data_IF_654319419999
#
_entry.id   IF_654319419999
#
_cell.length_a   1.000
_cell.length_b   1.000
_cell.length_c   1.000
_cell.angle_alpha   90.00
_cell.angle_beta   90.00
_cell.angle_gamma   90.00
#
_symmetry.space_group_name_H-M   'P 1'
#
loop_
_entity.id
_entity.type
_entity.pdbx_description
1 polymer ?
#
# COMPACT_ATOMS: atom_id res chain seq x y z
N UNK A 1 -32.42 -4.21 -29.65
CA UNK A 1 -31.04 -4.77 -28.99
C UNK A 1 -29.94 -4.43 -30.30
N UNK A 2 -28.66 -4.41 -29.56
CA UNK A 2 -27.46 -3.72 -31.11
C UNK A 2 -26.94 -4.98 -31.05
N UNK A 3 -27.04 -5.67 -32.38
CA UNK A 3 -26.39 -7.19 -33.17
C UNK A 3 -24.76 -7.15 -32.87
N UNK A 4 -24.42 -8.08 -32.28
CA UNK A 4 -22.67 -8.61 -32.19
C UNK A 4 -22.40 -8.17 -33.45
N UNK A 5 -22.96 -8.44 -34.73
CA UNK A 5 -22.60 -8.04 -36.03
C UNK A 5 -22.08 -7.19 -36.42
N UNK A 6 -22.67 -6.21 -35.66
CA UNK A 6 -22.09 -4.66 -36.26
C UNK A 6 -20.69 -4.59 -35.38
N UNK A 7 -19.98 -4.86 -34.14
CA UNK A 7 -18.83 -4.87 -33.89
C UNK A 7 -17.33 -4.71 -35.13
N UNK A 8 -17.84 -5.28 -36.02
CA UNK A 8 -16.52 -5.15 -37.01
C UNK A 8 -16.71 -3.77 -37.43
N UNK A 9 -17.66 -3.60 -37.97
CA UNK A 9 -18.30 -2.55 -38.68
C UNK A 9 -17.75 -1.06 -37.58
N UNK A 10 -18.45 -0.91 -36.51
CA UNK A 10 -18.24 -0.11 -35.57
C UNK A 10 -16.64 0.40 -35.53
N UNK A 11 -16.20 -0.74 -35.03
CA UNK A 11 -14.41 -0.85 -35.38
C UNK A 11 -14.00 0.01 -36.16
N UNK A 12 -14.18 -0.66 -37.58
CA UNK A 12 -13.26 0.22 -38.86
C UNK A 12 -13.90 1.47 -38.61
N UNK A 13 -14.99 1.68 -38.53
CA UNK A 13 -15.38 3.32 -37.87
C UNK A 13 -14.77 4.26 -36.91
N UNK A 14 -13.57 3.25 -36.28
CA UNK A 14 -12.72 4.32 -34.80
C UNK A 14 -11.96 5.11 -35.78
N UNK A 15 -11.38 4.71 -36.70
CA UNK A 15 -10.27 5.27 -37.92
C UNK A 15 -10.48 6.59 -38.12
N UNK A 16 -12.06 7.08 -38.27
CA UNK A 16 -12.34 8.19 -38.63
C UNK A 16 -12.17 9.60 -37.82
N UNK A 17 -11.77 10.86 -38.86
CA UNK A 17 -11.33 11.56 -37.83
C UNK A 17 -12.03 13.31 -36.99
N UNK A 18 -13.60 12.04 -37.35
CA UNK A 18 -14.68 13.40 -36.46
C UNK A 18 -14.49 12.89 -35.49
N UNK A 19 -14.46 13.79 -34.26
CA UNK A 19 -14.65 13.46 -32.51
C UNK A 19 -16.28 13.19 -32.56
N UNK A 20 -16.98 13.84 -33.10
CA UNK A 20 -18.35 13.34 -33.00
C UNK A 20 -18.74 12.19 -33.29
N UNK A 21 -18.39 11.75 -33.96
CA UNK A 21 -18.60 10.43 -34.85
C UNK A 21 -18.14 9.62 -34.09
N UNK A 22 -16.68 9.53 -33.55
CA UNK A 22 -15.77 8.34 -32.47
C UNK A 22 -16.27 8.58 -31.21
N UNK A 23 -17.11 9.85 -30.47
CA UNK A 23 -17.24 9.85 -29.25
C UNK A 23 -19.24 8.42 -29.45
N UNK A 24 -19.23 8.85 -30.76
CA UNK A 24 -20.72 7.58 -30.60
C UNK A 24 -20.43 6.01 -30.77
N UNK A 25 -19.42 6.11 -31.67
CA UNK A 25 -18.69 4.53 -31.62
C UNK A 25 -18.36 4.25 -30.46
N UNK A 26 -17.65 4.92 -29.76
CA UNK A 26 -17.05 4.43 -28.43
C UNK A 26 -18.39 4.40 -27.48
N UNK A 27 -19.22 5.43 -27.33
CA UNK A 27 -20.36 5.32 -26.57
C UNK A 27 -21.25 3.91 -26.73
N UNK A 28 -21.07 3.34 -28.58
CA UNK A 28 -21.67 2.32 -28.19
C UNK A 28 -21.53 0.51 -28.81
N UNK A 29 -19.71 1.03 -28.23
CA UNK A 29 -18.79 -0.12 -28.77
C UNK A 29 -18.75 -0.35 -26.83
N UNK A 30 -18.76 0.45 -26.17
CA UNK A 30 -19.03 0.55 -24.67
C UNK A 30 -20.48 -0.25 -23.91
N UNK A 31 -21.23 -0.14 -24.60
CA UNK A 31 -22.86 -0.61 -24.72
C UNK A 31 -22.86 -2.06 -24.33
N UNK A 32 -21.93 -2.72 -25.35
CA UNK A 32 -21.60 -4.34 -25.25
C UNK A 32 -21.27 -5.08 -24.26
N UNK A 33 -20.68 -4.10 -23.65
CA UNK A 33 -20.42 -4.45 -21.75
C UNK A 33 -19.19 -5.80 -22.22
N UNK A 34 -19.59 -6.73 -21.27
CA UNK A 34 -18.42 -7.54 -21.29
C UNK A 34 -18.63 -8.68 -22.64
N UNK A 35 -19.42 -8.71 -23.40
CA UNK A 35 -19.82 -8.98 -24.69
C UNK A 35 -18.58 -8.64 -25.98
N UNK A 36 -17.87 -7.30 -25.33
CA UNK A 36 -17.34 -6.58 -26.44
C UNK A 36 -15.74 -7.23 -27.17
N UNK A 37 -15.34 -7.60 -25.41
CA UNK A 37 -14.20 -8.69 -25.89
C UNK A 37 -13.88 -9.58 -26.40
N UNK A 38 -14.86 -10.84 -26.10
CA UNK A 38 -15.30 -12.45 -26.85
C UNK A 38 -14.89 -12.01 -28.58
N UNK A 39 -16.00 -10.68 -28.68
CA UNK A 39 -16.51 -10.32 -30.04
C UNK A 39 -14.90 -10.01 -30.55
N UNK A 40 -14.55 -8.85 -30.26
CA UNK A 40 -13.18 -8.55 -31.05
C UNK A 40 -12.10 -9.69 -31.05
N UNK A 41 -12.46 -10.51 -30.80
CA UNK A 41 -11.02 -11.65 -30.74
C UNK A 41 -11.21 -12.31 -31.83
N UNK A 42 -12.51 -11.96 -32.02
CA UNK A 42 -13.20 -13.23 -33.41
C UNK A 42 -12.86 -12.24 -34.26
N UNK A 43 -12.59 -11.22 -34.32
CA UNK A 43 -12.79 -10.29 -35.32
C UNK A 43 -11.59 -10.62 -36.64
N UNK A 44 -11.98 -11.12 -37.93
CA UNK A 44 -10.91 -11.73 -38.94
C UNK A 44 -9.50 -10.78 -39.41
N UNK A 45 -9.78 -9.15 -38.92
CA UNK A 45 -8.83 -8.07 -39.12
C UNK A 45 -8.02 -7.99 -38.49
N UNK A 46 -6.51 -7.06 -38.45
CA UNK A 46 -5.94 -6.82 -37.90
C UNK A 46 -6.14 -5.28 -37.11
N UNK A 47 -6.62 -4.91 -36.16
CA UNK A 47 -6.66 -3.67 -35.57
C UNK A 47 -5.49 -2.84 -35.52
N UNK A 48 -5.63 -1.45 -35.96
CA UNK A 48 -4.45 -0.32 -36.28
C UNK A 48 -4.32 0.17 -34.45
N UNK A 49 -2.92 0.41 -34.46
CA UNK A 49 -2.77 1.14 -32.99
C UNK A 49 -3.58 2.24 -32.86
N UNK A 50 -4.03 3.04 -33.23
CA UNK A 50 -5.31 3.82 -32.74
C UNK A 50 -6.57 3.12 -32.24
N UNK A 51 -7.11 2.25 -33.12
CA UNK A 51 -8.03 0.93 -32.95
C UNK A 51 -7.61 0.59 -31.34
N UNK A 52 -7.14 -0.22 -31.16
CA UNK A 52 -6.24 -0.73 -30.05
C UNK A 52 -6.46 0.45 -28.95
N UNK A 53 -6.10 1.65 -28.64
CA UNK A 53 -5.41 2.53 -28.08
C UNK A 53 -6.87 2.85 -27.56
N UNK A 54 -7.85 3.38 -28.00
CA UNK A 54 -9.92 3.43 -27.92
C UNK A 54 -10.35 2.37 -27.48
N UNK A 55 -9.99 1.29 -28.04
CA UNK A 55 -10.64 -0.28 -27.42
C UNK A 55 -10.40 -0.22 -25.72
N UNK A 56 -8.63 -0.34 -25.81
CA UNK A 56 -8.30 -0.23 -24.54
C UNK A 56 -8.74 0.60 -23.40
N UNK A 57 -9.23 1.69 -23.91
CA UNK A 57 -9.51 2.76 -22.70
C UNK A 57 -11.40 2.31 -22.70
N UNK A 58 -12.03 1.75 -23.11
CA UNK A 58 -13.23 1.43 -23.38
C UNK A 58 -13.41 0.51 -22.15
N UNK A 59 -12.09 -1.06 -22.37
CA UNK A 59 -12.19 -2.14 -21.52
C UNK A 59 -11.43 -1.32 -20.05
N UNK A 60 -11.10 -0.22 -20.06
CA UNK A 60 -10.18 0.38 -18.30
C UNK A 60 -11.72 1.08 -18.28
N UNK A 61 -12.59 1.67 -18.75
CA UNK A 61 -13.35 2.26 -18.00
C UNK A 61 -14.50 1.39 -17.52
N UNK A 62 -14.85 0.50 -18.68
CA UNK A 62 -15.49 -0.82 -18.01
C UNK A 62 -15.36 -1.41 -16.91
N UNK A 63 -13.68 -1.73 -16.53
CA UNK A 63 -12.94 -2.34 -15.25
C UNK A 63 -13.27 -1.81 -14.40
N UNK A 64 -13.04 -0.28 -14.21
CA UNK A 64 -13.37 1.18 -13.37
C UNK A 64 -14.75 0.83 -12.90
N UNK A 65 -15.94 0.98 -13.44
CA UNK A 65 -17.34 0.65 -13.10
C UNK A 65 -17.61 -0.54 -12.18
N UNK A 66 -17.07 -1.58 -13.32
CA UNK A 66 -16.95 -3.00 -12.29
C UNK A 66 -16.50 -2.90 -10.82
N UNK A 67 -15.32 -1.89 -10.92
CA UNK A 67 -14.87 -2.09 -9.68
C UNK A 67 -15.76 -1.18 -8.78
N UNK A 68 -16.05 0.04 -9.19
CA UNK A 68 -16.91 0.56 -8.55
C UNK A 68 -18.21 0.14 -7.92
N UNK A 69 -19.05 -0.51 -8.89
CA UNK A 69 -20.14 -1.06 -8.57
C UNK A 69 -19.92 -2.11 -7.49
N UNK A 70 -19.00 -2.67 -7.62
CA UNK A 70 -18.71 -4.27 -6.59
C UNK A 70 -18.07 -3.90 -5.30
N UNK A 71 -17.38 -2.62 -5.48
CA UNK A 71 -16.52 -2.02 -3.69
C UNK A 71 -17.44 -1.97 -2.77
N UNK A 72 -19.14 -1.71 -2.63
CA UNK A 72 -19.88 -1.28 -1.65
C UNK A 72 -20.24 -2.95 -1.24
N UNK A 73 -19.82 -4.03 -1.71
CA UNK A 73 -20.02 -5.30 -1.33
C UNK A 73 -19.39 -6.09 -0.15
N UNK A 74 -18.16 -5.13 0.21
CA UNK A 74 -18.09 -6.00 1.38
C UNK A 74 -17.90 -5.35 2.60
N UNK A 75 -18.05 -4.31 2.72
CA UNK A 75 -18.98 -3.23 3.81
C UNK A 75 -19.89 -3.93 4.77
N UNK A 76 -20.78 -5.02 3.75
CA UNK A 76 -22.04 -5.26 4.07
C UNK A 76 -21.67 -6.95 4.82
N UNK A 77 -19.87 -7.34 4.73
CA UNK A 77 -20.14 -8.99 4.97
C UNK A 77 -19.33 -9.15 6.29
N UNK A 78 -20.58 -9.94 7.03
CA UNK A 78 -19.99 -9.42 8.80
C UNK A 78 -19.03 -10.00 9.04
N UNK A 79 -18.81 -11.41 8.46
CA UNK A 79 -17.80 -11.94 8.85
C UNK A 79 -15.72 -11.66 8.38
N UNK A 80 -15.45 -11.25 9.80
CA UNK A 80 -14.03 -10.59 9.19
C UNK A 80 -13.35 -10.65 8.34
N UNK A 81 -13.07 -11.93 8.32
CA UNK A 81 -11.70 -12.44 6.85
C UNK A 81 -12.43 -13.27 5.72
N UNK A 82 -13.85 -13.27 5.37
CA UNK A 82 -14.43 -13.36 4.39
C UNK A 82 -14.84 -11.77 4.19
N UNK A 83 -14.28 -10.39 4.80
CA UNK A 83 -15.14 -9.34 4.82
C UNK A 83 -13.17 -8.84 4.00
N UNK A 84 -12.55 -9.41 4.39
CA UNK A 84 -11.24 -8.87 4.23
C UNK A 84 -10.96 -9.17 2.63
N UNK A 85 -11.22 -10.67 2.39
CA UNK A 85 -11.22 -11.37 1.45
C UNK A 85 -11.85 -10.93 0.26
N UNK A 86 -13.14 -10.75 0.46
CA UNK A 86 -13.64 -9.88 -0.28
C UNK A 86 -13.54 -8.52 -0.79
N UNK A 87 -13.11 -7.45 -0.11
CA UNK A 87 -12.48 -6.57 -0.06
C UNK A 87 -11.18 -6.63 -1.56
N UNK A 88 -9.96 -7.76 -0.84
CA UNK A 88 -9.07 -8.05 -1.78
C UNK A 88 -9.13 -8.71 -3.08
N UNK A 89 -10.49 -9.61 -3.08
CA UNK A 89 -10.64 -10.01 -4.58
C UNK A 89 -11.10 -9.13 -5.52
N UNK A 90 -11.78 -7.96 -5.11
CA UNK A 90 -12.16 -6.73 -5.66
C UNK A 90 -11.04 -5.95 -6.20
N UNK A 91 -10.39 -5.99 -5.19
CA UNK A 91 -8.63 -4.98 -5.66
C UNK A 91 -8.30 -5.72 -6.84
N UNK A 92 -8.34 -6.82 -6.47
CA UNK A 92 -7.07 -8.29 -7.13
C UNK A 92 -7.95 -8.31 -8.46
N UNK A 93 -9.17 -8.23 -8.70
CA UNK A 93 -9.95 -8.01 -10.03
C UNK A 93 -9.70 -6.95 -10.82
N UNK A 94 -9.53 -5.52 -10.41
CA UNK A 94 -9.19 -4.75 -10.81
C UNK A 94 -7.88 -4.54 -11.32
N UNK A 95 -6.93 -4.80 -10.44
CA UNK A 95 -5.31 -5.31 -10.44
C UNK A 95 -4.86 -6.01 -11.88
N UNK A 96 -5.63 -7.17 -12.26
CA UNK A 96 -5.26 -8.14 -13.28
C UNK A 96 -5.20 -7.85 -14.73
N UNK A 97 -4.15 -7.65 -15.06
CA UNK A 97 -3.48 -7.15 -16.52
C UNK A 97 -4.04 -8.10 -17.36
N UNK A 98 -3.66 -9.31 -16.45
CA UNK A 98 -4.66 -10.58 -17.14
C UNK A 98 -5.73 -11.53 -17.23
N UNK A 99 -6.42 -10.43 -17.84
CA UNK A 99 -8.10 -11.07 -17.98
C UNK A 99 -8.28 -12.02 -18.81
N UNK A 100 -7.34 -12.95 -19.20
CA UNK A 100 -7.35 -14.09 -19.80
C UNK A 100 -7.47 -15.21 -18.72
N UNK A 101 -7.27 -15.53 -17.73
CA UNK A 101 -7.83 -16.52 -16.31
C UNK A 101 -8.71 -16.25 -15.61
N UNK A 102 -10.13 -16.71 -15.31
CA UNK A 102 -10.73 -16.42 -14.85
C UNK A 102 -10.36 -17.07 -13.60
N UNK A 103 -9.32 -16.92 -12.89
CA UNK A 103 -8.89 -17.63 -11.18
C UNK A 103 -9.02 -16.47 -10.65
N UNK A 104 -10.97 -16.64 -9.78
CA UNK A 104 -10.30 -15.98 -8.41
C UNK A 104 -9.77 -16.94 -7.44
N UNK A 105 -9.72 -15.24 -6.64
CA UNK A 105 -8.90 -15.36 -5.32
C UNK A 105 -9.34 -16.74 -4.49
N UNK A 106 -9.88 -16.99 -4.13
CA UNK A 106 -10.99 -17.96 -3.52
C UNK A 106 -10.57 -19.04 -3.86
N UNK A 107 -10.85 -19.56 -5.10
CA UNK A 107 -9.48 -20.36 -5.51
C UNK A 107 -8.35 -20.89 -5.69
N UNK A 108 -7.99 -19.77 -5.27
CA UNK A 108 -6.00 -19.66 -5.34
C UNK A 108 -5.93 -20.32 -3.88
N UNK A 109 -6.28 -19.28 -2.73
CA UNK A 109 -6.11 -19.86 -1.88
C UNK A 109 -6.65 -20.82 -1.27
N UNK A 110 -7.53 -21.47 -1.27
CA UNK A 110 -8.70 -22.99 -1.55
C UNK A 110 -7.23 -24.28 -2.07
N UNK A 111 -6.76 -23.85 -3.40
CA UNK A 111 -5.32 -24.61 -3.55
C UNK A 111 -4.39 -24.18 -2.61
N UNK A 112 -3.91 -23.50 -2.01
CA UNK A 112 -2.67 -23.07 -1.07
C UNK A 112 -2.73 -23.88 -0.14
N UNK A 113 -4.75 -24.12 0.34
CA UNK A 113 -4.63 -25.25 1.44
C UNK A 113 -4.40 -26.28 1.33
N UNK A 114 -5.09 -26.86 -0.11
CA UNK A 114 -4.99 -28.04 -0.33
C UNK A 114 -3.66 -28.87 -0.19
N UNK A 115 -2.55 -28.00 -0.83
CA UNK A 115 -1.24 -28.19 -1.26
C UNK A 115 -0.82 -28.11 -0.05
N UNK A 116 -0.79 -27.35 1.33
CA UNK A 116 0.05 -27.29 2.74
C UNK A 116 -0.93 -28.96 3.36
N UNK A 117 -2.19 -29.21 3.14
CA UNK A 117 -2.70 -30.07 4.12
C UNK A 117 -1.87 -31.27 3.34
N UNK A 118 -1.41 -31.18 2.21
CA UNK A 118 -1.00 -32.55 1.58
C UNK A 118 0.23 -33.11 1.98
N UNK A 119 0.93 -31.56 2.20
CA UNK A 119 2.63 -31.71 2.37
C UNK A 119 2.70 -31.88 3.71
N UNK A 120 1.63 -31.52 4.81
CA UNK A 120 1.79 -31.15 6.24
C UNK A 120 0.89 -32.38 7.07
N UNK A 121 1.39 -33.32 7.67
CA UNK A 121 0.65 -34.09 8.55
C UNK A 121 0.48 -33.60 9.37
N UNK A 122 1.44 -33.08 10.55
CA UNK A 122 0.70 -31.91 11.33
C UNK A 122 0.72 -30.74 10.82
N UNK A 123 -0.54 -29.62 11.30
CA UNK A 123 -0.48 -28.24 10.72
C UNK A 123 -0.67 -27.70 12.05
N UNK A 124 0.27 -26.53 12.06
CA UNK A 124 0.24 -25.17 12.78
C UNK A 124 0.52 -24.31 11.60
N UNK A 125 0.60 -22.70 12.75
CA UNK A 125 0.15 -21.69 12.38
C UNK A 125 2.54 -21.12 11.85
N UNK A 126 3.04 -22.09 12.79
CA UNK A 126 4.82 -21.94 12.05
C UNK A 126 4.78 -22.49 10.92
N UNK A 127 3.98 -23.94 10.71
CA UNK A 127 4.34 -24.59 9.38
C UNK A 127 3.80 -23.98 8.46
N UNK A 128 2.39 -23.05 8.43
CA UNK A 128 2.00 -22.56 7.62
C UNK A 128 2.96 -21.31 7.30
N UNK A 129 3.33 -20.52 7.86
CA UNK A 129 4.64 -19.51 7.76
C UNK A 129 5.47 -20.01 6.88
N UNK A 130 6.26 -21.40 7.38
CA UNK A 130 7.32 -22.18 6.86
C UNK A 130 7.12 -22.27 5.30
N UNK A 131 5.50 -22.99 5.33
CA UNK A 131 5.41 -23.07 3.60
C UNK A 131 4.85 -22.12 2.94
N UNK A 132 4.35 -20.89 2.86
CA UNK A 132 4.55 -20.05 2.17
C UNK A 132 5.46 -19.26 2.06
N UNK A 133 6.48 -18.84 2.87
CA UNK A 133 7.31 -17.99 2.98
C UNK A 133 8.82 -18.41 2.71
N UNK A 134 8.77 -19.75 2.83
CA UNK A 134 9.79 -20.68 2.78
C UNK A 134 10.34 -21.81 1.73
N UNK A 135 9.16 -22.35 1.35
CA UNK A 135 9.12 -24.07 0.61
C UNK A 135 8.21 -23.59 -0.67
N UNK A 136 7.14 -22.60 -0.94
CA UNK A 136 6.54 -21.69 -1.77
C UNK A 136 7.71 -20.27 -2.20
N UNK A 137 8.51 -19.79 -1.43
CA UNK A 137 9.03 -19.13 -1.22
C UNK A 137 8.74 -17.54 -1.78
N UNK A 138 7.21 -17.32 -1.16
CA UNK A 138 6.91 -16.00 -1.51
C UNK A 138 7.25 -14.82 -0.88
N UNK A 139 7.49 -13.96 -1.41
CA UNK A 139 8.89 -13.10 -0.29
C UNK A 139 8.27 -11.41 -0.97
N UNK A 140 8.77 -10.88 -0.15
CA UNK A 140 8.92 -9.01 -0.38
C UNK A 140 9.53 -8.69 -1.50
N UNK A 141 9.12 -8.19 -2.66
CA UNK A 141 9.62 -7.41 -4.43
C UNK A 141 10.13 -5.80 -3.61
N UNK A 142 11.20 -6.02 -2.96
CA UNK A 142 12.38 -5.03 -2.17
C UNK A 142 12.76 -4.09 -3.48
N UNK A 143 13.19 -4.70 -4.70
CA UNK A 143 13.50 -4.29 -5.84
C UNK A 143 12.69 -3.32 -6.22
N UNK A 144 11.11 -3.68 -7.17
CA UNK A 144 10.14 -3.23 -6.83
C UNK A 144 8.92 -2.83 -5.93
N UNK A 145 9.29 -2.04 -4.97
CA UNK A 145 8.41 -2.16 -4.01
C UNK A 145 6.89 -1.40 -4.24
N UNK A 146 6.97 -0.35 -4.82
CA UNK A 146 6.30 0.12 -5.65
C UNK A 146 5.04 -0.03 -6.76
N UNK A 147 5.41 -1.27 -7.31
CA UNK A 147 4.66 -2.11 -8.19
C UNK A 147 3.44 -2.29 -7.72
N UNK A 148 2.14 -1.16 -8.37
CA UNK A 148 0.69 -1.99 -8.01
C UNK A 148 0.05 -3.08 -7.74
N UNK A 149 0.95 -4.13 -8.66
CA UNK A 149 0.46 -5.31 -8.36
C UNK A 149 1.31 -5.88 -7.35
N UNK A 150 1.96 -5.75 -6.54
CA UNK A 150 2.22 -5.89 -5.21
C UNK A 150 1.05 -6.21 -4.15
N UNK A 151 0.37 -5.19 -4.55
CA UNK A 151 -1.21 -5.32 -3.73
C UNK A 151 -2.40 -6.23 -4.34
N UNK A 152 -2.09 -6.73 -5.37
CA UNK A 152 -2.71 -8.05 -5.80
C UNK A 152 -2.51 -9.13 -5.46
N UNK A 153 -3.36 -9.74 -4.87
CA UNK A 153 -3.25 -11.22 -3.63
C UNK A 153 -3.35 -12.47 -4.98
N UNK A 154 -3.60 -12.11 -5.81
CA UNK A 154 -3.97 -12.95 -7.04
C UNK A 154 -2.02 -13.56 -7.61
N UNK A 155 -1.80 -11.83 -8.01
CA UNK A 155 -0.32 -11.53 -8.51
C UNK A 155 0.26 -12.43 -7.18
N UNK A 156 0.42 -11.44 -6.49
CA UNK A 156 1.38 -12.26 -5.07
C UNK A 156 0.95 -14.03 -4.72
N UNK A 157 0.26 -14.32 -5.43
CA UNK A 157 0.46 -16.06 -4.98
C UNK A 157 0.96 -16.31 -6.08
N UNK A 158 0.93 -16.09 -7.59
CA UNK A 158 0.85 -16.28 -9.24
C UNK A 158 2.48 -16.18 -8.93
N UNK A 159 2.79 -14.79 -8.76
CA UNK A 159 4.80 -14.05 -9.32
C UNK A 159 4.97 -14.44 -7.69
N UNK A 160 4.62 -15.07 -6.55
CA UNK A 160 5.66 -15.13 -5.54
C UNK A 160 6.17 -13.65 -4.96
N UNK A 161 5.42 -12.67 -5.39
CA UNK A 161 6.26 -11.25 -5.14
C UNK A 161 4.94 -10.26 -4.14
N UNK A 162 5.50 -9.81 -3.08
CA UNK A 162 4.31 -9.09 -2.14
C UNK A 162 4.71 -7.83 -1.52
N UNK A 163 4.19 -6.97 -0.74
CA UNK A 163 4.50 -6.34 0.01
C UNK A 163 4.19 -7.01 1.28
N UNK A 164 4.89 -6.43 2.63
CA UNK A 164 4.27 -6.33 4.02
C UNK A 164 2.76 -6.93 4.09
N UNK A 165 2.45 -5.81 3.86
CA UNK A 165 0.91 -6.11 4.28
C UNK A 165 -0.39 -7.02 3.35
N UNK A 166 0.60 -7.71 2.09
CA UNK A 166 -0.12 -8.61 1.32
C UNK A 166 -0.21 -9.76 1.62
N UNK A 167 1.39 -10.31 1.79
CA UNK A 167 1.83 -11.14 2.45
C UNK A 167 1.34 -11.73 3.77
N UNK A 168 0.90 -10.49 4.71
CA UNK A 168 0.18 -11.09 6.05
C UNK A 168 -1.10 -11.40 5.55
N UNK A 169 -1.65 -10.53 4.56
CA UNK A 169 -2.66 -11.00 4.48
C UNK A 169 -3.32 -12.13 4.11
N UNK A 170 -2.50 -12.41 3.16
CA UNK A 170 -2.44 -13.93 2.79
C UNK A 170 -2.38 -15.32 3.68
N UNK A 171 -1.14 -14.80 4.33
CA UNK A 171 -1.10 -15.48 5.69
C UNK A 171 -2.84 -15.93 6.77
N UNK A 172 -2.57 -14.97 6.74
CA UNK A 172 -4.12 -14.49 7.38
C UNK A 172 -5.53 -15.29 7.08
N UNK A 173 -5.32 -14.68 5.61
CA UNK A 173 -6.90 -15.47 4.51
C UNK A 173 -6.35 -17.25 4.83
N UNK A 174 -5.23 -17.54 4.78
CA UNK A 174 -4.96 -19.06 4.37
C UNK A 174 -5.11 -19.74 5.84
N UNK A 175 -4.79 -18.96 7.25
CA UNK A 175 -4.86 -19.25 8.62
C UNK A 175 -6.08 -19.24 8.75
N UNK A 176 -7.19 -18.04 8.29
CA UNK A 176 -8.97 -18.68 8.71
C UNK A 176 -9.54 -19.95 8.26
N UNK A 177 -8.93 -20.18 6.85
CA UNK A 177 -9.53 -21.31 6.40
C UNK A 177 -9.22 -22.83 6.88
N UNK A 178 -7.44 -22.72 7.57
CA UNK A 178 -6.96 -23.67 8.02
C UNK A 178 -7.37 -23.71 10.08
N UNK A 179 -8.28 -23.02 9.93
CA UNK A 179 -8.70 -23.05 11.37
C UNK A 179 -7.72 -22.20 12.69
N UNK A 180 -6.72 -21.14 12.14
CA UNK A 180 -5.64 -20.75 12.70
C UNK A 180 -5.96 -19.21 12.72
N UNK A 181 -5.50 -18.89 13.90
CA UNK A 181 -6.47 -17.09 14.31
C UNK A 181 -5.05 -16.88 14.00
N UNK A 182 -5.14 -15.80 13.00
CA UNK A 182 -4.26 -14.93 12.46
C UNK A 182 -4.08 -14.09 12.37
N UNK A 183 -3.68 -12.82 13.15
CA UNK A 183 -4.64 -11.29 13.08
C UNK A 183 -3.21 -10.62 12.25
N UNK A 184 -4.04 -9.32 11.91
CA UNK A 184 -2.78 -8.57 11.13
C UNK A 184 -2.20 -7.41 12.67
N UNK A 185 -1.44 -7.03 12.66
CA UNK A 185 -0.76 -5.57 13.44
C UNK A 185 -0.24 -4.87 13.14
N UNK A 186 -0.46 -3.65 13.24
CA UNK A 186 0.54 -2.49 13.24
C UNK A 186 1.80 -2.30 13.68
N UNK A 187 2.77 -2.15 13.15
CA UNK A 187 4.29 -2.47 13.27
C UNK A 187 4.97 -0.78 12.69
N UNK A 188 5.63 0.16 13.52
CA UNK A 188 6.08 1.53 12.82
C UNK A 188 6.84 0.74 11.52
N UNK A 189 6.76 1.65 10.37
CA UNK A 189 7.13 1.70 9.16
C UNK A 189 7.18 0.24 8.90
N UNK A 190 6.33 -0.32 8.88
CA UNK A 190 5.98 -2.42 8.43
C UNK A 190 4.59 -3.01 9.48
N UNK A 191 4.41 -3.99 8.98
CA UNK A 191 2.88 -4.54 9.09
C UNK A 191 3.57 -6.27 9.22
N UNK A 192 3.18 -6.74 10.48
CA UNK A 192 3.38 -8.16 10.73
C UNK A 192 1.79 -8.55 10.67
N UNK A 193 2.00 -10.05 10.82
CA UNK A 193 0.90 -11.00 11.74
C UNK A 193 1.41 -11.61 12.86
N UNK A 194 0.31 -11.35 13.77
CA UNK A 194 0.50 -11.86 15.23
C UNK A 194 -0.36 -13.48 15.13
N UNK A 195 0.00 -13.68 16.03
CA UNK A 195 -0.38 -15.41 16.33
C UNK A 195 0.06 -15.96 17.92
N UNK A 196 -1.29 -16.29 17.94
CA UNK A 196 -0.84 -17.10 19.69
C UNK A 196 -0.55 -18.79 19.43
N UNK A 197 0.36 -19.10 19.97
CA UNK A 197 0.97 -20.22 19.39
C UNK A 197 1.70 -21.11 21.17
N UNK A 198 1.29 -22.33 21.61
CA UNK A 198 1.32 -22.81 22.60
C UNK A 198 1.11 -21.71 23.46
N UNK A 199 0.11 -21.10 24.01
CA UNK A 199 -0.06 -20.19 25.45
C UNK A 199 0.62 -19.15 25.05
N UNK A 200 1.89 -18.01 24.21
CA UNK A 200 2.23 -17.28 23.85
C UNK A 200 2.01 -16.33 22.58
N UNK A 201 2.44 -14.53 22.65
CA UNK A 201 1.93 -13.77 21.64
C UNK A 201 3.07 -14.12 20.80
N UNK A 202 3.02 -14.48 19.44
CA UNK A 202 4.29 -14.16 18.47
C UNK A 202 3.86 -12.83 16.96
N UNK A 203 5.18 -12.14 16.97
CA UNK A 203 4.70 -11.75 15.47
C UNK A 203 5.13 -12.93 14.53
N UNK A 204 4.71 -12.43 12.93
CA UNK A 204 5.34 -13.19 12.20
C UNK A 204 5.74 -12.18 11.18
N UNK A 205 6.67 -11.74 10.90
CA UNK A 205 7.34 -11.09 9.42
C UNK A 205 7.14 -11.67 8.05
N UNK A 206 6.48 -11.70 7.73
CA UNK A 206 5.85 -12.19 6.24
C UNK A 206 6.56 -11.58 5.33
N UNK A 207 7.06 -10.31 5.40
CA UNK A 207 7.85 -10.06 4.67
C UNK A 207 9.50 -10.65 4.47
N UNK A 208 10.03 -10.97 5.68
CA UNK A 208 11.40 -11.21 6.56
C UNK A 208 11.15 -13.05 5.81
N UNK A 209 10.68 -13.35 5.33
CA UNK A 209 11.00 -14.64 5.41
C UNK A 209 9.37 -15.49 6.23
N UNK A 210 9.06 -15.36 6.94
CA UNK A 210 8.31 -15.69 7.74
C UNK A 210 8.61 -15.64 9.29
N UNK A 211 9.73 -14.85 9.40
CA UNK A 211 10.28 -15.28 10.78
C UNK A 211 9.33 -14.99 11.98
N UNK A 212 9.22 -15.81 12.44
CA UNK A 212 8.45 -16.11 13.58
C UNK A 212 8.96 -15.86 15.15
N UNK A 213 8.68 -14.42 15.36
CA UNK A 213 9.32 -13.75 16.63
C UNK A 213 8.82 -14.38 17.79
N UNK A 214 9.26 -14.13 18.85
CA UNK A 214 8.29 -14.14 20.50
C UNK A 214 8.22 -12.85 20.30
N UNK A 215 6.48 -12.40 21.01
CA UNK A 215 6.26 -11.20 21.88
C UNK A 215 7.41 -10.64 22.44
N UNK A 216 8.06 -11.53 23.69
CA UNK A 216 9.41 -11.02 24.11
C UNK A 216 10.83 -10.15 23.69
N UNK A 217 10.25 -10.57 22.76
CA UNK A 217 11.73 -10.89 21.39
C UNK A 217 11.56 -9.39 20.70
N UNK A 218 10.41 -9.35 20.07
CA UNK A 218 10.34 -8.16 19.19
C UNK A 218 10.92 -6.68 19.80
N UNK A 219 10.31 -7.04 21.26
CA UNK A 219 10.40 -5.48 21.90
C UNK A 219 11.71 -5.52 22.34
N UNK A 220 12.63 -6.38 22.56
CA UNK A 220 13.94 -5.99 22.62
C UNK A 220 15.22 -5.63 21.33
N UNK A 221 14.17 -6.49 20.28
CA UNK A 221 14.91 -6.12 18.54
C UNK A 221 14.44 -4.43 18.54
N UNK A 222 13.38 -4.21 18.88
CA UNK A 222 12.76 -2.68 18.31
C UNK A 222 12.94 -2.00 19.59
N UNK A 223 13.00 -2.12 20.68
CA UNK A 223 12.98 -1.18 21.94
C UNK A 223 12.93 0.49 21.57
N UNK A 224 14.09 1.16 20.88
CA UNK A 224 14.47 2.20 20.05
C UNK A 224 13.47 2.65 19.33
N UNK A 225 12.03 1.79 18.88
CA UNK A 225 11.06 2.58 17.54
C UNK A 225 9.87 2.55 18.83
N UNK A 226 9.61 1.57 19.31
CA UNK A 226 8.04 1.66 20.51
C UNK A 226 8.37 2.05 22.06
N UNK A 227 7.49 3.28 21.21
CA UNK A 227 7.78 3.54 22.57
C UNK A 227 6.63 3.29 23.93
N UNK A 228 5.80 2.88 23.91
CA UNK A 228 4.78 2.21 24.65
C UNK A 228 4.93 0.50 23.83
N UNK A 229 5.44 -0.26 24.70
CA UNK A 229 5.88 -1.78 24.60
C UNK A 229 4.46 -2.79 24.78
N UNK A 230 3.62 -2.15 25.80
CA UNK A 230 2.13 -3.09 26.33
C UNK A 230 1.29 -2.39 25.16
N UNK A 231 1.13 -1.29 24.34
CA UNK A 231 0.39 -0.93 23.22
C UNK A 231 0.49 -1.59 21.99
N UNK A 232 1.28 -2.18 21.67
CA UNK A 232 2.32 -2.71 20.22
C UNK A 232 1.31 -4.29 20.61
N UNK A 233 1.47 -4.94 21.50
CA UNK A 233 0.62 -6.31 22.04
C UNK A 233 -0.84 -6.31 21.55
N UNK A 234 -1.53 -5.00 21.72
CA UNK A 234 -3.13 -4.67 22.27
C UNK A 234 -3.96 -4.21 20.53
N UNK A 235 -2.43 -4.25 19.57
CA UNK A 235 -2.68 -2.79 18.07
C UNK A 235 -2.82 -4.37 17.15
N UNK A 236 -3.94 -5.03 16.97
CA UNK A 236 -4.87 -5.73 16.56
C UNK A 236 -5.47 -4.68 15.75
N UNK A 237 -4.93 -4.95 13.64
CA UNK A 237 -5.51 -4.24 13.02
C UNK A 237 -6.88 -4.65 12.28
N UNK A 238 -7.60 -3.79 12.64
CA UNK A 238 -8.79 -4.31 12.26
C UNK A 238 -9.00 -4.50 10.79
N UNK A 239 -10.39 -4.46 10.35
CA UNK A 239 -10.27 -5.43 8.97
C UNK A 239 -10.27 -3.65 7.63
N UNK A 240 -10.92 -2.68 8.25
CA UNK A 240 -11.12 -1.56 7.57
C UNK A 240 -9.46 -0.89 7.41
N UNK A 241 -8.90 -0.92 8.47
CA UNK A 241 -7.28 -0.30 8.76
C UNK A 241 -6.64 -0.55 8.05
N UNK A 242 -6.65 -2.25 7.81
CA UNK A 242 -5.77 -3.37 6.95
C UNK A 242 -6.33 -2.58 5.34
N UNK A 243 -7.25 -2.97 4.64
CA UNK A 243 -7.89 -2.41 3.11
C UNK A 243 -7.78 -0.88 3.28
N UNK A 244 -7.93 0.13 4.37
CA UNK A 244 -7.46 1.36 4.53
C UNK A 244 -5.40 1.85 3.96
N UNK A 245 -5.13 0.85 4.36
CA UNK A 245 -3.78 0.57 4.53
C UNK A 245 -3.18 -0.08 2.89
N UNK A 246 -4.16 -1.12 2.28
CA UNK A 246 -3.97 -1.32 0.60
C UNK A 246 -4.42 -0.57 0.10
N UNK A 247 -4.93 0.65 -0.15
CA UNK A 247 -5.44 1.60 -0.50
C UNK A 247 -4.28 3.03 -0.80
N UNK A 248 -3.88 2.96 0.76
CA UNK A 248 -2.74 3.94 0.65
C UNK A 248 -1.81 3.29 0.03
N UNK A 249 -1.15 2.08 -0.18
CA UNK A 249 -0.02 2.06 -0.86
C UNK A 249 -0.35 1.83 -2.31
N UNK A 250 -1.83 1.32 -3.14
CA UNK A 250 -1.81 1.91 -4.47
C UNK A 250 -2.19 2.89 -4.44
N UNK A 251 -2.71 4.07 -4.04
CA UNK A 251 -2.71 5.19 -4.50
C UNK A 251 -0.69 6.04 -4.61
N UNK A 252 0.45 5.40 -3.78
CA UNK A 252 1.10 5.69 -3.80
C UNK A 252 1.91 5.16 -4.79
N UNK A 253 1.65 3.86 -4.90
CA UNK A 253 2.34 3.15 -6.04
C UNK A 253 2.08 4.19 -7.18
N UNK A 254 0.86 4.19 -7.89
CA UNK A 254 0.26 4.67 -8.98
C UNK A 254 0.55 6.60 -8.89
N UNK A 255 0.79 7.20 -7.89
CA UNK A 255 1.83 8.54 -7.65
C UNK A 255 3.13 8.09 -8.51
N UNK A 256 3.35 7.45 -8.18
CA UNK A 256 5.45 7.57 -8.14
C UNK A 256 5.08 6.78 -9.35
N UNK A 257 4.10 5.95 -10.22
CA UNK A 257 3.99 5.37 -11.56
C UNK A 257 3.69 6.58 -12.51
N UNK A 258 3.27 7.89 -11.88
CA UNK A 258 2.53 9.02 -12.51
C UNK A 258 1.16 8.71 -13.41
N UNK A 259 0.75 7.81 -12.56
CA UNK A 259 -0.75 7.42 -13.36
C UNK A 259 -1.69 7.80 -12.74
N UNK A 260 -1.87 9.21 -12.95
CA UNK A 260 -3.31 10.34 -12.56
C UNK A 260 -4.86 9.80 -12.34
N UNK A 261 -4.80 8.81 -13.35
CA UNK A 261 -6.07 8.03 -13.36
C UNK A 261 -6.40 7.12 -12.24
N UNK A 262 -5.73 6.05 -12.21
CA UNK A 262 -5.79 5.16 -11.03
C UNK A 262 -5.35 5.59 -9.77
N UNK A 263 -4.47 6.96 -9.66
CA UNK A 263 -4.90 7.38 -8.47
C UNK A 263 -5.65 8.45 -8.30
N UNK A 264 -6.28 8.77 -9.25
CA UNK A 264 -8.02 9.39 -8.66
C UNK A 264 -9.45 8.44 -7.80
N UNK A 265 -8.85 6.82 -9.01
CA UNK A 265 -9.99 6.33 -8.64
C UNK A 265 -9.77 6.02 -7.30
N UNK A 266 -8.28 5.33 -6.87
CA UNK A 266 -8.06 4.76 -5.59
C UNK A 266 -8.41 5.96 -4.34
N UNK A 267 -7.67 7.02 -4.79
CA UNK A 267 -8.27 8.22 -3.59
C UNK A 267 -9.76 8.26 -3.45
N UNK A 268 -10.74 8.03 -4.20
CA UNK A 268 -12.64 7.76 -4.62
C UNK A 268 -12.37 6.37 -3.86
N UNK A 269 -11.70 5.28 -3.55
CA UNK A 269 -12.33 3.87 -2.89
C UNK A 269 -12.01 4.35 -1.59
N UNK A 270 -10.47 5.18 -1.30
CA UNK A 270 -9.92 5.58 0.38
C UNK A 270 -11.12 6.09 0.81
N UNK A 271 -11.92 7.28 0.43
CA UNK A 271 -12.91 8.45 1.03
C UNK A 271 -14.13 7.83 1.26
N UNK A 272 -14.71 6.39 -0.05
CA UNK A 272 -15.47 5.62 0.27
C UNK A 272 -15.70 5.08 1.71
N UNK A 273 -14.51 4.42 1.95
CA UNK A 273 -14.45 4.06 3.01
C UNK A 273 -14.18 4.68 4.19
N UNK A 274 -13.88 5.76 3.93
CA UNK A 274 -13.65 6.75 5.48
C UNK A 274 -15.34 7.68 5.16
N UNK A 275 -15.98 7.73 4.58
CA UNK A 275 -17.42 8.16 4.30
C UNK A 275 -18.36 6.86 4.96
N UNK A 276 -18.14 5.45 4.92
CA UNK A 276 -18.54 4.54 5.26
C UNK A 276 -18.42 4.15 7.02
N UNK A 277 -16.93 4.51 7.57
CA UNK A 277 -16.89 4.66 8.59
C UNK A 277 -17.49 5.54 9.49
N UNK A 278 -17.99 6.56 9.03
CA UNK A 278 -18.34 8.05 9.76
C UNK A 278 -19.83 7.43 9.60
N UNK A 279 -20.10 7.12 8.86
CA UNK A 279 -21.97 6.62 8.93
C UNK A 279 -22.25 6.00 10.02
N UNK A 280 -20.82 4.93 9.74
CA UNK A 280 -21.46 3.79 11.11
C UNK A 280 -20.98 4.40 12.67
N UNK A 281 -20.24 5.38 12.68
CA UNK A 281 -19.57 5.62 13.98
C UNK A 281 -19.76 6.96 14.20
N UNK A 282 -20.18 7.56 15.24
CA UNK A 282 -20.54 8.60 16.11
C UNK A 282 -19.17 8.97 16.11
N UNK A 283 -18.10 9.43 15.32
CA UNK A 283 -16.74 10.36 15.38
C UNK A 283 -16.62 11.20 14.09
N UNK A 284 -16.27 12.75 14.81
CA UNK A 284 -16.38 13.78 14.04
C UNK A 284 -15.00 13.73 12.97
N UNK A 285 -15.92 14.55 11.85
CA UNK A 285 -14.71 15.25 10.77
C UNK A 285 -13.09 15.05 10.92
N UNK A 286 -13.02 14.07 10.39
CA UNK A 286 -11.68 13.18 9.67
C UNK A 286 -11.34 14.02 8.21
N UNK A 287 -10.19 14.94 8.24
CA UNK A 287 -10.37 16.07 6.90
C UNK A 287 -9.17 14.95 5.88
N UNK A 288 -9.25 15.87 5.22
CA UNK A 288 -8.49 15.15 3.82
C UNK A 288 -6.77 15.50 4.34
N UNK A 289 -6.39 16.45 5.05
CA UNK A 289 -5.23 16.43 5.59
C UNK A 289 -4.80 15.65 6.98
N UNK A 290 -6.03 14.85 7.02
CA UNK A 290 -5.66 13.39 8.30
C UNK A 290 -5.30 12.30 7.51
N UNK A 291 -5.82 12.15 6.24
CA UNK A 291 -5.63 11.75 5.46
C UNK A 291 -4.09 11.66 4.41
N UNK A 292 -3.30 12.47 4.83
CA UNK A 292 -2.18 12.89 4.41
C UNK A 292 -1.30 12.40 5.29
N UNK A 293 -1.59 13.04 7.06
CA UNK A 293 -0.97 12.56 8.25
C UNK A 293 -0.79 10.96 8.07
N UNK A 294 -1.69 10.28 7.84
CA UNK A 294 -1.79 8.88 7.79
C UNK A 294 -0.82 7.99 6.84
N UNK A 295 -0.44 9.30 6.13
CA UNK A 295 0.78 8.31 5.63
C UNK A 295 2.13 7.48 6.44
N UNK A 296 2.26 6.49 6.20
CA UNK A 296 3.31 5.62 6.85
C UNK A 296 4.60 6.84 6.23
N UNK A 297 4.95 7.16 7.24
CA UNK A 297 6.23 7.82 7.36
C UNK A 297 7.31 7.08 7.42
N UNK A 298 8.44 7.50 6.64
CA UNK A 298 9.20 6.10 6.83
C UNK A 298 9.93 6.46 8.26
N UNK A 299 10.11 7.88 8.20
CA UNK A 299 10.71 8.02 9.62
C UNK A 299 10.27 9.55 10.46
N UNK A 300 9.71 8.62 11.47
CA UNK A 300 9.38 9.37 12.25
C UNK A 300 10.09 11.35 12.97
N UNK A 301 9.44 11.63 13.87
CA UNK A 301 10.06 12.98 14.43
C UNK A 301 11.14 12.58 15.86
N UNK A 302 11.68 12.48 15.62
CA UNK A 302 12.96 12.30 16.92
C UNK A 302 14.04 11.04 16.01
N UNK A 303 13.59 10.97 14.96
CA UNK A 303 14.15 9.68 14.89
C UNK A 303 15.75 10.03 13.95
N UNK A 304 16.81 9.75 14.30
CA UNK A 304 18.14 9.68 14.37
C UNK A 304 18.27 9.51 12.38
N UNK A 305 19.13 10.52 11.44
CA UNK A 305 19.44 9.65 10.07
C UNK A 305 20.33 10.28 9.22
N UNK A 306 21.06 9.58 8.53
CA UNK A 306 22.32 9.94 7.47
C UNK A 306 21.81 10.30 5.94
N UNK A 307 22.23 11.32 5.67
CA UNK A 307 21.73 12.09 4.38
C UNK A 307 22.63 11.05 3.54
N UNK A 308 22.16 10.17 2.65
CA UNK A 308 22.86 9.39 1.33
C UNK A 308 23.69 9.90 0.71
N UNK A 309 23.59 11.37 0.11
CA UNK A 309 24.63 11.66 -0.69
C UNK A 309 25.82 12.83 0.40
N UNK A 310 25.56 13.16 1.09
CA UNK A 310 26.40 14.34 1.78
C UNK A 310 26.97 13.88 3.23
N UNK A 311 26.51 12.32 3.45
CA UNK A 311 27.15 11.81 4.89
C UNK A 311 26.84 11.83 6.08
N UNK A 312 26.49 13.94 6.24
CA UNK A 312 25.95 14.18 7.54
C UNK A 312 25.08 13.42 8.49
N UNK A 313 25.18 13.59 9.41
CA UNK A 313 24.01 12.98 10.55
C UNK A 313 22.97 14.40 11.23
N UNK A 314 21.89 13.64 11.45
CA UNK A 314 20.90 14.92 12.14
C UNK A 314 19.63 14.18 13.22
N UNK A 315 18.97 14.50 13.22
CA UNK A 315 17.52 14.31 13.82
C UNK A 315 16.61 14.97 12.78
N UNK A 316 15.32 14.57 13.15
CA UNK A 316 14.19 14.79 12.20
C UNK A 316 13.25 15.83 13.60
N UNK A 317 13.61 16.78 13.10
CA UNK A 317 12.42 17.48 14.09
C UNK A 317 11.25 18.01 14.01
N UNK A 318 10.71 17.86 12.56
CA UNK A 318 9.57 18.27 12.05
C UNK A 318 9.45 17.58 10.87
N UNK A 319 7.96 17.61 10.21
CA UNK A 319 7.83 17.13 8.73
C UNK A 319 6.60 17.35 7.94
N UNK A 320 6.61 17.60 6.73
CA UNK A 320 6.12 18.05 5.64
C UNK A 320 5.56 16.84 5.37
N UNK A 321 3.93 16.79 4.77
CA UNK A 321 3.68 15.50 3.41
C UNK A 321 4.15 16.05 2.21
N UNK A 322 4.19 17.60 1.66
CA UNK A 322 5.03 17.59 0.75
C UNK A 322 5.81 18.83 0.94
N UNK A 323 6.79 19.57 -0.41
CA UNK A 323 7.54 20.17 0.15
C UNK A 323 6.66 21.61 0.39
N UNK A 324 7.29 22.30 0.81
CA UNK A 324 6.50 23.86 1.09
C UNK A 324 7.27 24.78 0.90
N UNK A 325 8.75 23.99 0.81
CA UNK A 325 10.03 25.38 0.19
C UNK A 325 9.22 26.19 -1.24
N UNK A 326 9.92 27.28 -1.11
CA UNK A 326 9.18 28.32 -2.28
C UNK A 326 9.86 27.51 -3.91
N UNK A 327 9.49 28.48 -5.04
CA UNK A 327 10.43 27.77 -6.66
C UNK A 327 11.84 28.44 -6.24
N UNK A 328 11.90 29.20 -5.70
CA UNK A 328 13.29 29.91 -5.82
C UNK A 328 13.88 28.97 -5.32
N UNK A 329 13.56 28.92 -3.87
CA UNK A 329 14.59 27.56 -2.89
C UNK A 329 14.89 26.21 -3.39
N UNK A 330 13.90 25.63 -3.92
CA UNK A 330 13.73 24.84 -4.37
C UNK A 330 14.69 24.10 -6.27
N UNK A 331 14.36 24.95 -6.83
CA UNK A 331 15.24 25.20 -7.77
C UNK A 331 16.62 25.60 -7.45
N UNK A 332 17.32 26.30 -6.78
CA UNK A 332 18.79 26.13 -6.46
C UNK A 332 19.07 25.02 -5.68
N UNK A 333 18.21 23.82 -4.81
CA UNK A 333 19.18 22.37 -4.91
C UNK A 333 19.34 22.13 -5.90
N UNK A 334 20.68 21.03 -5.89
CA UNK A 334 21.04 20.77 -6.98
C UNK A 334 20.36 19.53 -7.32
N UNK A 335 19.56 18.97 -6.76
CA UNK A 335 19.48 17.33 -6.42
C UNK A 335 17.76 17.31 -7.21
N UNK A 336 16.91 18.59 -6.87
CA UNK A 336 15.96 18.83 -7.25
C UNK A 336 14.76 17.23 -6.76
N UNK A 337 14.76 16.94 -5.86
CA UNK A 337 14.13 15.58 -5.70
C UNK A 337 12.56 16.00 -5.97
N UNK A 338 11.75 14.77 -5.83
CA UNK A 338 10.23 15.10 -6.32
C UNK A 338 9.76 15.39 -4.85
N UNK A 339 8.61 17.00 -5.31
CA UNK A 339 8.31 17.85 -4.33
C UNK A 339 6.79 16.85 -3.43
N UNK A 340 6.38 16.05 -4.24
CA UNK A 340 4.92 15.33 -3.71
C UNK A 340 5.57 13.79 -2.90
N UNK A 341 6.72 14.11 -2.19
CA UNK A 341 7.19 13.18 -1.19
C UNK A 341 7.19 13.63 0.32
N UNK A 342 7.23 12.71 1.39
CA UNK A 342 7.89 13.38 2.45
C UNK A 342 8.79 14.86 2.73
N UNK A 343 9.00 15.74 3.31
CA UNK A 343 9.95 16.73 3.31
C UNK A 343 10.32 16.76 5.06
N UNK A 344 11.65 16.53 5.80
CA UNK A 344 11.60 16.21 6.95
C UNK A 344 12.86 18.18 7.14
N UNK A 345 12.55 18.50 8.16
CA UNK A 345 12.97 19.39 9.17
C UNK A 345 14.14 18.59 9.94
N UNK A 346 15.82 18.97 9.88
CA UNK A 346 16.23 18.08 10.30
C UNK A 346 17.73 18.94 10.70
N UNK A 347 17.87 18.84 12.47
CA UNK A 347 18.79 19.50 13.01
C UNK A 347 20.25 18.34 12.79
N UNK A 348 21.31 19.46 12.13
CA UNK A 348 22.49 18.70 11.82
C UNK A 348 23.65 18.74 12.49
N UNK A 349 24.12 17.51 12.97
CA UNK A 349 24.80 17.15 14.13
C UNK A 349 26.39 17.69 14.41
N UNK A 350 26.70 18.23 15.29
CA UNK A 350 28.37 19.39 15.35
C UNK A 350 27.76 20.48 14.39
N UNK A 351 26.98 20.74 13.99
CA UNK A 351 26.67 22.00 13.51
C UNK A 351 25.63 23.09 14.40
N UNK A 352 25.67 23.84 13.63
CA UNK A 352 24.54 25.62 13.73
C UNK A 352 23.14 25.19 12.38
N UNK A 353 23.37 23.88 12.15
CA UNK A 353 23.08 24.11 10.58
C UNK A 353 21.23 23.63 10.90
N UNK A 354 20.23 23.62 9.80
CA UNK A 354 18.82 23.04 9.81
C UNK A 354 19.25 22.89 8.39
N UNK A 355 18.47 21.87 7.87
CA UNK A 355 18.19 21.59 6.65
C UNK A 355 17.10 20.94 6.29
N UNK A 356 16.08 20.98 5.22
CA UNK A 356 15.31 20.78 4.92
C UNK A 356 14.86 20.03 3.98
N UNK A 357 15.02 18.68 3.82
CA UNK A 357 15.36 17.34 3.22
C UNK A 357 14.32 16.36 2.83
N UNK A 358 14.19 16.13 1.65
CA UNK A 358 13.57 15.10 0.83
C UNK A 358 13.50 13.25 1.45
N UNK A 359 12.41 12.79 1.70
CA UNK A 359 12.61 11.59 2.52
C UNK A 359 13.27 10.53 1.51
N UNK A 360 13.61 10.55 0.48
CA UNK A 360 14.15 9.78 -0.43
C UNK A 360 15.86 10.35 0.10
N UNK A 361 16.40 10.79 -0.08
CA UNK A 361 17.69 11.39 0.23
C UNK A 361 18.53 10.56 1.65
N UNK A 362 17.45 10.51 2.82
CA UNK A 362 17.53 9.72 4.05
C UNK A 362 17.42 8.13 4.18
N UNK A 363 18.82 7.71 4.90
CA UNK A 363 19.10 6.58 5.66
C UNK A 363 18.85 6.84 7.08
N UNK A 364 18.15 5.72 7.91
CA UNK A 364 18.07 5.71 9.40
C UNK A 364 19.60 5.44 9.95
N UNK A 365 19.85 6.49 11.08
CA UNK A 365 21.41 6.30 11.49
C UNK A 365 21.61 5.36 12.45
N UNK A 366 22.13 4.27 13.01
CA UNK A 366 21.88 2.99 13.51
C UNK A 366 23.57 3.20 14.68
N UNK A 367 24.32 4.32 14.44
CA UNK A 367 24.76 4.49 15.63
C UNK A 367 24.96 5.01 16.81
N UNK A 368 23.88 4.88 17.18
CA UNK A 368 23.25 4.89 18.43
C UNK A 368 24.01 6.78 19.54
N UNK A 369 24.97 7.05 18.56
CA UNK A 369 25.42 8.55 19.29
C UNK A 369 24.73 9.85 19.07
N UNK A 370 24.76 10.44 20.22
CA UNK A 370 23.68 11.96 20.34
C UNK A 370 24.65 12.80 19.40
N UNK A 371 23.05 13.46 18.76
CA UNK A 371 23.21 14.82 18.19
C UNK A 371 23.62 15.65 19.01
N UNK A 372 24.79 16.75 19.01
CA UNK A 372 24.99 17.61 19.18
C UNK A 372 24.49 18.90 18.03
N UNK A 373 23.53 19.51 18.86
CA UNK A 373 23.29 20.94 17.97
C UNK A 373 22.62 21.86 19.26
N UNK A 374 22.65 23.42 18.72
CA UNK A 374 22.63 24.20 19.50
C UNK A 374 20.85 24.08 20.16
N UNK A 375 19.96 23.81 18.91
CA UNK A 375 18.79 23.57 19.30
C UNK A 375 17.94 22.43 19.59
N UNK A 376 18.61 21.56 20.14
CA UNK A 376 18.32 20.05 20.46
C UNK A 376 17.41 20.39 22.09
N UNK A 377 17.58 21.35 22.87
CA UNK A 377 17.03 21.26 23.73
C UNK A 377 15.46 22.27 24.08
N UNK A 378 16.09 22.92 22.61
CA UNK A 378 14.97 24.01 22.47
C UNK A 378 13.56 22.82 21.67
N UNK A 379 13.94 21.50 21.05
CA UNK A 379 12.47 21.24 20.42
C UNK A 379 12.72 19.71 21.15
N UNK A 380 13.52 19.25 21.92
CA UNK A 380 13.60 17.86 22.48
C UNK A 380 14.22 18.24 23.89
N UNK A 381 13.49 17.01 24.94
CA UNK A 381 13.85 16.45 25.70
C UNK A 381 14.74 15.56 25.99
N UNK A 382 16.27 15.70 26.21
CA UNK A 382 16.95 14.73 26.21
C UNK A 382 16.42 13.54 27.21
N UNK A 383 16.20 12.00 27.24
CA UNK A 383 15.82 11.42 28.81
C UNK A 383 17.30 11.30 28.94
N UNK A 384 17.23 10.64 30.46
CA UNK A 384 18.32 9.53 30.98
C UNK A 384 19.09 8.59 30.15
N UNK A 385 17.95 8.09 29.40
CA UNK A 385 18.21 7.01 28.37
C UNK A 385 19.52 7.44 27.22
N UNK A 386 19.57 8.64 27.25
CA UNK A 386 19.70 9.42 25.80
C UNK A 386 19.09 9.82 24.82
N UNK A 387 17.37 9.04 24.88
CA UNK A 387 16.74 9.31 23.39
C UNK A 387 15.79 10.66 23.74
N UNK A 388 15.61 11.09 22.63
CA UNK A 388 14.82 12.44 22.25
C UNK A 388 13.48 12.14 22.33
N UNK A 389 13.08 13.32 23.40
CA UNK A 389 11.96 13.08 23.47
C UNK A 389 10.89 14.25 22.95
N UNK A 390 10.23 14.40 21.88
CA UNK A 390 9.76 15.72 21.61
C UNK A 390 8.77 16.83 22.79
N UNK A 391 8.99 17.96 22.21
CA UNK A 391 8.42 18.60 23.37
C UNK A 391 6.98 19.49 23.03
N UNK A 392 6.34 20.26 23.48
CA UNK A 392 5.58 20.98 23.14
C UNK A 392 6.12 22.50 21.93
N UNK A 393 6.84 22.64 21.90
CA UNK A 393 7.48 23.80 21.10
C UNK A 393 7.70 23.49 19.71
N UNK A 394 6.83 23.91 19.31
CA UNK A 394 6.21 24.69 17.41
C UNK A 394 7.39 24.33 17.05
N UNK A 395 7.43 24.32 15.34
CA UNK A 395 8.25 24.14 14.21
C UNK A 395 7.66 25.79 14.03
N UNK A 396 9.21 26.87 13.58
CA UNK A 396 8.36 28.25 14.01
C UNK A 396 7.97 28.18 12.13
N UNK A 397 6.85 28.62 11.68
CA UNK A 397 6.45 28.73 10.60
C UNK A 397 8.08 29.77 9.74
N UNK A 398 8.29 29.28 8.85
CA UNK A 398 9.87 29.95 8.09
C UNK A 398 9.09 29.76 7.13
N UNK A 399 9.61 30.71 6.09
CA UNK A 399 9.51 30.66 4.66
C UNK A 399 11.08 30.66 4.61
N UNK A 400 10.88 29.68 3.83
CA UNK A 400 12.26 28.76 3.06
C UNK A 400 12.58 29.35 1.40
#
# INVERSE_FOLDING_TARGET
MIDSKDIPHLIKLLDDDSPVIQNKIITKLASFGSNLKPEIEKIPFHLSNRQKNLINRIFYQQKQIKLLQNWPRWFKCPNKFERLELALSILSDYLDEHEQQEVNLGSLLDGLCKEFQSRYFYQDCRLLAKFLFQDLKIKGDEENYYNPQNSNLKYVILQQKGIPISLAALYMLIGYRLGFNIEGCHFPGHFLAQVEYKGRIYFVDCFSSGQFINGKDILRLRRDVVGNLDAVFEERADIDTIVRRFLANLIRAYQIKKDEDNCQLFIKLFKDLEDHLIANENFSNITPEDIIKTQNLYFEVGNLIVHKRYGYRGIIVDVDSVCKATDLWYYSNQTQPNREQPWYHVLVHETNQVTYVAESNLDRDWSNGKVAHPLINYFFKVTDNGNYQRNENPWPETDF
#
